data_IF_224172431285
#
_entry.id   IF_224172431285
#
_cell.length_a   1.000
_cell.length_b   1.000
_cell.length_c   1.000
_cell.angle_alpha   90.00
_cell.angle_beta   90.00
_cell.angle_gamma   90.00
#
_symmetry.space_group_name_H-M   'P 1'
#
loop_
_entity.id
_entity.type
_entity.pdbx_description
1 polymer ?
#
# COMPACT_ATOMS: atom_id res chain seq x y z
N UNK A 1 -9.81 10.92 -8.74
CA UNK A 1 -9.15 10.27 -8.22
C UNK A 1 -8.89 9.54 -6.93
N UNK A 2 -9.89 9.18 -6.16
CA UNK A 2 -9.91 8.52 -4.83
C UNK A 2 -9.12 7.49 -4.43
N UNK A 3 -7.65 7.60 -4.15
CA UNK A 3 -6.85 6.58 -3.82
C UNK A 3 -6.88 6.15 -2.20
N UNK A 4 -7.08 4.86 -2.60
CA UNK A 4 -7.46 4.19 -0.71
C UNK A 4 -6.01 3.39 -0.47
N UNK A 5 -5.97 3.86 0.67
CA UNK A 5 -4.57 2.99 1.24
C UNK A 5 -4.70 1.51 2.09
N UNK A 6 -4.15 0.73 1.12
CA UNK A 6 -4.79 -0.93 1.38
C UNK A 6 -3.20 -1.68 1.72
N UNK A 7 -2.39 -0.97 2.47
CA UNK A 7 -1.03 -1.07 2.92
C UNK A 7 -1.38 -1.43 4.39
N UNK A 8 -0.34 -1.90 4.69
CA UNK A 8 -0.25 -2.06 6.61
C UNK A 8 0.14 -0.52 6.98
N UNK A 9 0.81 0.29 6.27
CA UNK A 9 1.26 1.65 6.93
C UNK A 9 0.28 2.30 6.78
N UNK A 10 0.65 3.84 7.55
CA UNK A 10 -0.32 4.88 7.23
C UNK A 10 0.59 5.69 5.95
N UNK A 11 -0.08 5.95 5.15
CA UNK A 11 -0.03 6.58 3.79
C UNK A 11 0.23 8.20 4.33
N UNK A 12 1.89 8.63 3.83
CA UNK A 12 2.43 9.25 3.75
C UNK A 12 1.94 10.28 3.28
N UNK A 13 2.16 11.65 3.57
CA UNK A 13 1.37 12.99 2.76
C UNK A 13 1.74 13.07 1.79
N UNK A 14 2.58 13.17 0.95
CA UNK A 14 3.27 12.79 -0.27
C UNK A 14 2.78 11.67 -1.16
N UNK A 15 2.31 10.63 -0.65
CA UNK A 15 1.62 9.62 -1.38
C UNK A 15 0.04 9.95 -1.74
N UNK A 16 -0.44 10.83 -0.99
CA UNK A 16 -1.88 11.38 -1.15
C UNK A 16 -3.07 10.83 -0.96
N UNK A 17 -3.18 9.30 -0.69
CA UNK A 17 -3.80 8.22 -0.18
C UNK A 17 -4.55 8.66 0.82
N UNK A 18 -5.94 7.96 0.78
CA UNK A 18 -6.63 8.03 1.54
C UNK A 18 -6.88 7.05 3.04
N UNK A 19 -6.76 6.91 3.82
CA UNK A 19 -6.61 5.89 4.50
C UNK A 19 -8.17 5.56 4.68
N UNK A 20 -8.02 3.86 5.08
CA UNK A 20 -9.43 3.16 5.26
C UNK A 20 -10.23 3.58 6.10
N UNK A 21 -11.40 3.56 6.72
CA UNK A 21 -12.14 3.47 8.00
C UNK A 21 -11.61 2.65 8.94
N UNK A 22 -11.40 1.31 8.23
CA UNK A 22 -11.27 -0.09 8.97
C UNK A 22 -10.04 -0.65 8.64
N UNK A 23 -8.95 0.31 9.05
CA UNK A 23 -7.90 0.61 8.96
C UNK A 23 -6.96 -0.74 9.68
N UNK A 24 -7.74 -1.23 10.60
CA UNK A 24 -7.16 -2.38 11.49
C UNK A 24 -7.92 -3.26 10.86
N UNK A 25 -9.46 -3.54 9.55
CA UNK A 25 -9.48 -4.50 9.25
C UNK A 25 -7.99 -4.86 7.98
N UNK A 26 -7.81 -4.16 7.48
CA UNK A 26 -6.98 -4.12 6.20
C UNK A 26 -5.78 -4.64 6.46
N UNK A 27 -5.30 -4.33 7.52
CA UNK A 27 -3.83 -4.66 8.39
C UNK A 27 -4.20 -6.35 8.79
N UNK A 28 -5.11 -6.74 9.31
CA UNK A 28 -5.42 -8.34 9.15
C UNK A 28 -5.31 -8.99 8.06
N UNK A 29 -6.33 -9.05 7.08
CA UNK A 29 -6.22 -9.45 5.71
C UNK A 29 -4.94 -9.20 5.07
N UNK A 30 -4.45 -8.36 5.48
CA UNK A 30 -2.66 -8.08 5.27
C UNK A 30 -1.40 -9.23 5.74
N UNK A 31 -2.07 -9.81 7.04
CA UNK A 31 -1.10 -10.70 7.67
C UNK A 31 -1.46 -12.00 7.94
N UNK A 32 -0.72 -12.51 7.99
CA UNK A 32 -0.49 -14.02 7.43
C UNK A 32 0.60 -14.72 8.74
N UNK A 33 -0.02 -15.28 10.23
CA UNK A 33 0.69 -15.80 10.68
C UNK A 33 0.81 -17.86 10.64
N UNK A 34 0.23 -17.60 9.70
CA UNK A 34 1.24 -19.49 9.00
C UNK A 34 0.90 -19.49 7.58
N UNK A 35 1.41 -20.58 6.96
CA UNK A 35 1.34 -20.79 5.68
C UNK A 35 -0.18 -20.96 5.23
N UNK A 36 -0.93 -20.62 3.90
CA UNK A 36 -1.80 -19.78 3.87
C UNK A 36 -2.37 -21.05 3.06
N UNK A 37 -3.53 -21.46 2.91
CA UNK A 37 -4.48 -22.09 1.70
C UNK A 37 -4.52 -21.30 1.13
N UNK A 38 -4.94 -21.55 -0.11
CA UNK A 38 -5.01 -20.59 -1.81
C UNK A 38 -6.51 -20.01 -1.65
N UNK A 39 -7.58 -20.81 -1.19
CA UNK A 39 -8.40 -19.89 -0.76
C UNK A 39 -8.71 -18.78 0.45
N UNK A 40 -7.69 -18.78 1.20
CA UNK A 40 -7.32 -18.25 2.10
C UNK A 40 -7.19 -16.88 1.64
N UNK A 41 -6.07 -16.93 0.34
CA UNK A 41 -5.56 -16.19 -0.11
C UNK A 41 -6.61 -15.13 -0.86
N UNK A 42 -7.35 -15.76 -1.69
CA UNK A 42 -8.53 -15.40 -2.79
C UNK A 42 -9.79 -14.87 -1.44
N UNK A 43 -9.82 -15.03 -0.41
CA UNK A 43 -10.77 -14.67 0.24
C UNK A 43 -10.49 -13.09 0.97
N UNK A 44 -9.21 -13.50 1.58
CA UNK A 44 -8.38 -11.98 1.68
C UNK A 44 -8.61 -11.23 1.02
N UNK A 45 -7.97 -11.47 -0.81
CA UNK A 45 -7.93 -10.00 -1.66
C UNK A 45 -9.29 -9.78 -1.68
N UNK A 46 -10.56 -10.55 -1.65
CA UNK A 46 -11.86 -10.06 -1.51
C UNK A 46 -12.26 -9.05 -0.99
N UNK A 47 -11.92 -9.01 0.39
CA UNK A 47 -12.35 -8.51 1.30
C UNK A 47 -11.80 -7.25 1.36
N UNK A 48 -10.48 -7.36 1.51
CA UNK A 48 -9.78 -6.36 1.03
C UNK A 48 -9.85 -5.12 -0.52
N UNK A 49 -10.52 -5.56 -1.42
CA UNK A 49 -11.10 -4.94 -2.59
C UNK A 49 -12.97 -4.60 -1.85
N UNK A 50 -13.50 -5.07 -1.48
CA UNK A 50 -14.51 -4.62 -0.79
C UNK A 50 -14.52 -3.46 0.05
N UNK A 51 -13.49 -3.57 0.95
CA UNK A 51 -13.24 -2.54 1.81
C UNK A 51 -12.91 -1.37 0.77
N UNK A 52 -12.41 -1.23 -0.18
CA UNK A 52 -12.20 -0.43 -1.58
C UNK A 52 -13.23 0.26 -2.30
N UNK A 53 -14.16 -0.69 -2.15
CA UNK A 53 -15.16 -0.52 -3.35
C UNK A 53 -16.33 -0.30 -2.42
N UNK A 54 -16.38 -0.32 -0.95
CA UNK A 54 -17.43 0.15 0.01
C UNK A 54 -17.35 1.96 0.04
N UNK A 55 -16.03 2.03 -0.04
CA UNK A 55 -15.36 3.51 0.32
C UNK A 55 -15.42 4.17 -0.91
N UNK A 56 -16.44 3.51 -2.39
CA UNK A 56 -16.13 4.40 -3.37
C UNK A 56 -15.06 4.71 -4.46
N UNK A 57 -13.60 3.56 -3.83
CA UNK A 57 -12.30 4.07 -3.70
C UNK A 57 -12.46 3.97 -5.70
N UNK A 58 -11.76 4.81 -6.50
CA UNK A 58 -11.32 4.90 -8.03
C UNK A 58 -10.14 4.12 -8.20
N UNK A 59 -8.91 4.18 -7.27
CA UNK A 59 -7.94 3.27 -7.24
C UNK A 59 -7.46 2.50 -6.03
N UNK A 60 -6.44 2.13 -5.71
CA UNK A 60 -6.30 1.69 -4.19
C UNK A 60 -4.48 1.58 -4.27
N UNK A 61 -3.76 1.76 -3.40
CA UNK A 61 -2.48 1.64 -3.01
C UNK A 61 -2.37 0.48 -2.42
N UNK A 62 -1.80 -0.65 -2.83
CA UNK A 62 -1.14 -1.85 -2.64
C UNK A 62 -0.05 -2.21 -2.51
N UNK A 63 0.07 -3.25 -1.28
CA UNK A 63 1.69 -3.44 -0.96
C UNK A 63 1.45 -4.70 0.20
N UNK A 64 2.63 -5.78 0.04
CA UNK A 64 2.69 -6.61 0.83
C UNK A 64 3.20 -8.13 0.54
N UNK A 65 2.66 -9.39 0.90
CA UNK A 65 3.19 -10.39 0.59
C UNK A 65 2.81 -11.01 -0.65
N UNK A 66 3.82 -11.21 -2.01
CA UNK A 66 3.69 -11.01 -3.29
C UNK A 66 2.88 -12.35 -3.44
N UNK A 67 2.53 -13.16 -2.52
CA UNK A 67 1.78 -14.44 -3.04
C UNK A 67 -0.17 -14.16 -2.73
N UNK A 68 -0.05 -13.00 -2.62
CA UNK A 68 -1.69 -12.08 -2.34
C UNK A 68 -1.70 -11.26 -3.24
N UNK A 69 -0.55 -10.38 -4.05
CA UNK A 69 -0.70 -9.69 -4.93
C UNK A 69 -1.49 -9.17 -6.24
N UNK A 70 -1.16 -10.44 -6.48
CA UNK A 70 -1.71 -10.85 -8.53
C UNK A 70 -3.62 -11.57 -7.57
N UNK A 71 -3.87 -12.37 -6.61
CA UNK A 71 -4.84 -12.43 -6.08
C UNK A 71 -5.97 -10.83 -5.66
N UNK A 72 -5.02 -10.06 -5.24
CA UNK A 72 -5.97 -8.58 -5.27
C UNK A 72 -5.61 -7.67 -6.33
N UNK A 73 -4.69 -7.69 -6.98
CA UNK A 73 -5.03 -6.87 -8.29
C UNK A 73 -6.10 -7.31 -8.94
N UNK A 74 -6.79 -8.45 -9.03
CA UNK A 74 -7.67 -8.86 -9.73
C UNK A 74 -9.27 -8.87 -9.43
N UNK A 75 -8.93 -8.93 -7.64
CA UNK A 75 -10.18 -8.34 -6.97
C UNK A 75 -10.65 -6.84 -7.38
N UNK A 76 -9.44 -6.39 -7.22
CA UNK A 76 -9.68 -4.69 -7.59
C UNK A 76 -10.49 -4.49 -8.81
N UNK A 77 -9.48 -5.26 -9.77
CA UNK A 77 -9.62 -4.73 -11.33
C UNK A 77 -11.36 -5.48 -11.40
N UNK A 78 -11.78 -6.51 -10.91
CA UNK A 78 -13.27 -6.63 -10.94
C UNK A 78 -14.04 -5.76 -10.84
N UNK A 79 -13.99 -4.98 -9.53
CA UNK A 79 -14.58 -3.59 -9.01
C UNK A 79 -14.27 -2.39 -9.72
N UNK A 80 -13.44 -2.48 -11.13
CA UNK A 80 -13.11 -1.30 -11.72
C UNK A 80 -12.33 -0.42 -10.87
N UNK A 81 -11.76 -0.62 -9.96
CA UNK A 81 -10.58 -0.38 -8.78
C UNK A 81 -9.33 -0.42 -9.55
N UNK A 82 -8.35 0.99 -9.51
CA UNK A 82 -7.17 0.79 -10.08
C UNK A 82 -6.14 0.21 -9.16
N UNK A 83 -5.44 -1.05 -9.19
CA UNK A 83 -4.13 -1.55 -8.05
C UNK A 83 -2.94 -0.38 -8.31
N UNK A 84 -2.89 -0.16 -7.91
CA UNK A 84 -1.25 1.31 -7.57
C UNK A 84 -0.36 0.55 -6.65
N UNK A 85 1.11 0.28 -7.12
CA UNK A 85 2.09 0.13 -6.51
C UNK A 85 2.77 1.41 -6.25
N UNK A 86 3.16 2.01 -4.66
CA UNK A 86 3.98 2.86 -4.91
C UNK A 86 5.77 2.69 -5.40
N UNK A 87 5.71 3.76 -5.77
CA UNK A 87 7.15 3.84 -6.29
C UNK A 87 8.28 4.44 -5.69
N UNK A 88 9.13 4.75 -4.96
CA UNK A 88 9.82 5.34 -4.04
C UNK A 88 11.76 5.35 -4.87
N UNK A 89 12.13 6.73 -4.66
CA UNK A 89 13.96 6.33 -4.90
C UNK A 89 14.46 6.50 -3.78
N UNK A 90 15.29 6.27 -3.90
CA UNK A 90 16.68 6.31 -2.59
C UNK A 90 17.11 7.48 -2.89
N UNK A 91 17.01 8.45 -1.85
CA UNK A 91 17.60 9.72 -2.07
C UNK A 91 18.62 9.64 -0.86
N UNK A 92 20.28 10.51 -1.14
CA UNK A 92 21.37 10.45 -0.30
C UNK A 92 20.49 12.44 0.50
N UNK A 93 20.72 12.02 1.67
CA UNK A 93 20.83 13.85 2.06
C UNK A 93 21.61 13.92 3.32
N UNK A 94 21.96 14.71 3.20
CA UNK A 94 23.15 15.66 4.16
C UNK A 94 22.50 16.40 4.62
N UNK A 95 22.56 16.59 6.13
CA UNK A 95 22.16 17.46 7.26
C UNK A 95 23.70 17.91 8.14
N UNK A 96 24.42 18.91 7.84
CA UNK A 96 25.42 19.89 8.92
C UNK A 96 24.90 19.67 10.12
N UNK A 97 25.63 19.22 11.00
CA UNK A 97 24.84 19.33 12.36
C UNK A 97 25.43 20.44 13.00
N UNK A 98 25.09 20.81 14.30
CA UNK A 98 25.31 22.30 15.13
C UNK A 98 27.01 22.19 15.27
N UNK A 99 27.77 20.59 15.43
CA UNK A 99 28.81 20.55 15.92
C UNK A 99 29.75 21.15 14.40
N UNK A 100 29.90 20.79 13.52
CA UNK A 100 29.78 20.54 12.37
C UNK A 100 30.29 19.68 11.70
N UNK A 101 29.59 18.80 12.35
CA UNK A 101 29.67 17.36 11.15
C UNK A 101 28.76 17.04 10.00
N UNK A 102 28.52 16.19 9.52
CA UNK A 102 27.76 15.79 8.72
C UNK A 102 26.77 14.80 8.62
N UNK A 103 25.90 14.41 8.95
CA UNK A 103 24.81 13.42 9.25
C UNK A 103 24.30 13.09 7.69
N UNK A 104 24.84 11.88 7.11
CA UNK A 104 24.42 11.39 6.16
C UNK A 104 23.18 10.47 6.31
N UNK A 105 22.00 10.45 5.12
CA UNK A 105 21.13 9.50 5.63
C UNK A 105 20.51 9.12 4.33
N UNK A 106 19.78 7.82 3.91
CA UNK A 106 19.04 7.27 3.05
C UNK A 106 17.29 7.51 3.29
N UNK A 107 17.00 8.22 2.53
CA UNK A 107 15.83 8.44 2.54
C UNK A 107 15.22 7.98 1.56
N UNK A 108 13.65 7.19 1.22
CA UNK A 108 12.69 6.57 0.56
C UNK A 108 11.77 7.77 0.07
N UNK A 109 12.11 8.40 -0.76
CA UNK A 109 10.89 9.42 -1.33
C UNK A 109 9.92 8.49 -2.67
N UNK A 110 8.89 9.05 -2.11
CA UNK A 110 7.80 8.70 -3.19
C UNK A 110 7.94 9.57 -4.28
N UNK A 111 7.78 9.13 -5.49
CA UNK A 111 7.70 9.80 -6.78
C UNK A 111 6.51 8.96 -7.66
N UNK A 112 5.67 8.49 -7.62
CA UNK A 112 4.70 8.24 -8.38
C UNK A 112 3.98 6.41 -8.02
N UNK A 113 2.74 6.14 -8.74
CA UNK A 113 2.32 4.72 -8.65
C UNK A 113 2.78 4.00 -10.05
N UNK A 114 2.72 2.53 -9.29
CA UNK A 114 2.94 2.07 -11.21
C UNK A 114 1.41 1.58 -10.76
N UNK A 115 0.80 1.44 -12.09
CA UNK A 115 -0.57 0.80 -12.27
C UNK A 115 -0.30 -0.50 -12.74
N UNK A 116 -0.76 -1.85 -12.44
CA UNK A 116 -0.56 -3.21 -12.83
C UNK A 116 -2.25 -3.85 -13.14
#
# INVERSE_FOLDING_TARGET
MKIINLTQHAALPEQGCIEPEMKEAVKGFLTFGSLPAPNEILWRAEMLAQTAAEEGAEAAMIGGAPYLMSALENALKSRGIKPLYAFSERVSAETVQPDGTVLKTNVFRHVGFVEV
#
